data_IF_230501681387
#
_entry.id   IF_230501681387
#
_cell.length_a   1.000
_cell.length_b   1.000
_cell.length_c   1.000
_cell.angle_alpha   90.00
_cell.angle_beta   90.00
_cell.angle_gamma   90.00
#
_symmetry.space_group_name_H-M   'P 1'
#
loop_
_entity.id
_entity.type
_entity.pdbx_description
1 polymer ?
#
# COMPACT_ATOMS: atom_id res chain seq x y z
N UNK A 1 -24.01 27.71 -10.00
CA UNK A 1 -23.01 28.47 -10.05
C UNK A 1 -21.93 28.23 -10.42
N UNK A 2 -21.00 29.25 -10.90
CA UNK A 2 -19.91 29.00 -12.04
C UNK A 2 -18.56 28.84 -11.06
N UNK A 3 -17.80 27.95 -12.05
CA UNK A 3 -16.94 27.27 -11.42
C UNK A 3 -16.00 28.78 -10.49
N UNK A 4 -15.09 28.61 -9.29
CA UNK A 4 -14.77 29.36 -9.18
C UNK A 4 -13.50 29.03 -9.13
N UNK A 5 -12.42 29.65 -10.16
CA UNK A 5 -11.49 29.52 -10.91
C UNK A 5 -9.88 29.65 -9.79
N UNK A 6 -10.45 30.64 -8.77
CA UNK A 6 -9.08 30.52 -7.45
C UNK A 6 -9.17 29.42 -6.85
N UNK A 7 -9.78 29.26 -6.64
CA UNK A 7 -9.96 27.99 -5.87
C UNK A 7 -9.64 26.71 -6.74
N UNK A 8 -10.05 26.35 -7.65
CA UNK A 8 -9.34 25.49 -8.70
C UNK A 8 -7.78 25.70 -8.66
N UNK A 9 -7.44 26.65 -9.60
CA UNK A 9 -5.62 27.20 -9.18
C UNK A 9 -5.07 26.45 -8.25
N UNK A 10 -6.14 27.04 -6.85
CA UNK A 10 -4.84 26.75 -5.45
C UNK A 10 -5.10 25.19 -5.05
N UNK A 11 -6.09 24.74 -5.84
CA UNK A 11 -6.03 23.46 -5.48
C UNK A 11 -4.97 22.36 -6.48
N UNK A 12 -4.50 22.98 -7.56
CA UNK A 12 -3.59 22.58 -7.93
C UNK A 12 -2.31 23.06 -7.80
N UNK A 13 -1.88 24.20 -7.32
CA UNK A 13 -0.80 24.27 -6.42
C UNK A 13 -0.22 23.62 -5.39
N UNK A 14 -1.73 23.23 -4.19
CA UNK A 14 -1.78 22.45 -2.98
C UNK A 14 -1.24 21.04 -3.80
N UNK A 15 -1.83 20.67 -4.87
CA UNK A 15 -1.30 19.20 -5.26
C UNK A 15 0.39 19.21 -5.50
N UNK A 16 1.01 19.75 -5.93
CA UNK A 16 2.05 20.11 -6.43
C UNK A 16 2.80 20.48 -4.93
N UNK A 17 2.57 20.90 -4.53
CA UNK A 17 3.14 21.48 -2.49
C UNK A 17 3.01 19.91 -2.24
N UNK A 18 1.95 19.45 -2.20
CA UNK A 18 1.52 17.95 -1.55
C UNK A 18 2.74 16.58 -2.35
N UNK A 19 3.00 16.64 -3.82
CA UNK A 19 3.82 15.51 -4.48
C UNK A 19 5.32 15.78 -3.93
N UNK A 20 5.99 17.41 -3.72
CA UNK A 20 7.20 17.61 -3.20
C UNK A 20 7.60 17.16 -1.53
N UNK A 21 6.80 17.20 -0.93
CA UNK A 21 6.76 16.72 0.45
C UNK A 21 6.47 15.00 0.35
N UNK A 22 5.82 14.62 -0.35
CA UNK A 22 5.68 12.73 -0.71
C UNK A 22 7.01 12.69 -1.02
N UNK A 23 7.76 13.06 -2.16
CA UNK A 23 8.85 12.79 -2.63
C UNK A 23 9.94 12.76 -1.13
N UNK A 24 9.68 13.78 -0.63
CA UNK A 24 10.65 13.92 0.39
C UNK A 24 10.07 12.45 1.40
N UNK A 25 9.20 12.35 1.43
CA UNK A 25 8.62 11.57 2.25
C UNK A 25 8.85 10.26 2.40
N UNK A 26 9.38 10.12 0.78
CA UNK A 26 9.34 8.55 0.19
C UNK A 26 11.01 8.42 0.46
N UNK A 27 12.04 9.32 0.09
CA UNK A 27 13.40 9.31 0.53
C UNK A 27 13.53 9.14 1.74
N UNK A 28 12.90 9.65 3.37
CA UNK A 28 13.82 9.61 4.11
C UNK A 28 12.90 7.98 4.93
N UNK A 29 11.65 6.99 4.14
CA UNK A 29 11.59 6.23 4.17
C UNK A 29 12.46 5.09 3.33
N UNK A 30 13.23 5.25 2.42
CA UNK A 30 13.97 4.60 1.69
C UNK A 30 15.00 4.35 2.19
N UNK A 31 15.34 5.53 3.12
CA UNK A 31 16.81 5.45 3.90
C UNK A 31 16.62 5.05 5.46
N UNK A 32 15.39 4.48 5.57
CA UNK A 32 15.41 3.88 6.94
C UNK A 32 14.72 2.12 6.28
N UNK A 33 14.34 2.31 5.16
CA UNK A 33 14.03 0.88 4.57
C UNK A 33 15.27 -0.01 4.02
N UNK A 34 16.49 0.70 3.83
CA UNK A 34 17.94 0.26 2.84
C UNK A 34 18.87 0.48 4.14
N UNK A 35 18.86 2.09 4.33
CA UNK A 35 20.12 2.64 5.11
C UNK A 35 20.86 2.17 6.64
N UNK A 36 19.84 1.30 7.21
CA UNK A 36 20.19 1.15 8.75
C UNK A 36 21.71 -0.04 8.41
N UNK A 37 22.47 0.38 8.79
CA UNK A 37 23.78 -0.92 9.42
C UNK A 37 24.53 -2.03 8.61
N UNK A 38 24.18 -1.47 7.43
CA UNK A 38 25.92 -2.31 6.34
C UNK A 38 27.10 -1.30 6.89
N UNK A 39 26.63 -0.50 7.10
CA UNK A 39 27.95 0.25 7.48
C UNK A 39 28.64 -0.34 8.47
N UNK A 40 27.88 -0.54 9.70
CA UNK A 40 28.05 -0.66 10.91
C UNK A 40 29.03 -1.78 10.72
N UNK A 41 28.14 -2.59 10.51
CA UNK A 41 28.18 -4.00 10.47
C UNK A 41 30.02 -4.74 9.37
N UNK A 42 30.02 -3.72 8.72
CA UNK A 42 31.16 -3.57 7.96
C UNK A 42 32.57 -3.67 8.61
N UNK A 43 32.24 -2.16 9.57
CA UNK A 43 33.28 -1.82 9.95
C UNK A 43 33.80 -2.77 11.92
N UNK A 44 32.16 -3.27 11.98
CA UNK A 44 32.43 -4.25 13.30
C UNK A 44 33.00 -5.63 13.21
N UNK A 45 32.78 -6.37 12.07
CA UNK A 45 33.43 -7.46 11.35
C UNK A 45 35.23 -7.19 11.03
N UNK A 46 35.08 -6.30 10.40
CA UNK A 46 36.99 -5.80 10.20
C UNK A 46 36.94 -5.47 11.57
N UNK A 47 36.73 -4.80 12.73
CA UNK A 47 37.16 -4.76 13.59
C UNK A 47 36.94 -6.29 14.62
N UNK A 48 36.22 -7.19 14.16
CA UNK A 48 36.58 -8.26 15.30
C UNK A 48 37.65 -9.27 14.37
N UNK A 49 37.81 -9.37 13.31
CA UNK A 49 39.25 -9.77 12.88
C UNK A 49 40.49 -9.84 13.43
N UNK A 50 40.76 -8.42 13.92
CA UNK A 50 41.66 -7.58 14.57
C UNK A 50 42.08 -7.85 15.96
N UNK A 51 41.44 -8.57 16.49
CA UNK A 51 41.67 -9.65 18.11
C UNK A 51 42.72 -10.47 18.14
N UNK A 52 44.07 -10.69 18.46
CA UNK A 52 44.83 -11.58 18.29
C UNK A 52 44.48 -12.39 19.63
N UNK A 53 43.69 -13.67 19.51
CA UNK A 53 43.60 -14.75 20.34
C UNK A 53 44.76 -14.89 21.30
N UNK A 54 44.77 -14.65 22.36
CA UNK A 54 45.24 -15.06 23.48
C UNK A 54 45.64 -16.46 23.83
N UNK A 55 46.70 -16.95 23.23
CA UNK A 55 47.08 -18.08 23.67
C UNK A 55 48.00 -18.44 25.13
N UNK A 56 46.49 -19.62 25.68
CA UNK A 56 47.08 -19.74 27.36
C UNK A 56 47.95 -21.01 27.05
N UNK A 57 49.31 -20.59 27.10
CA UNK A 57 50.06 -22.03 27.38
C UNK A 57 49.91 -22.45 28.15
N UNK A 58 49.48 -24.14 28.76
CA UNK A 58 49.25 -24.97 29.56
C UNK A 58 50.15 -26.01 29.81
N UNK A 59 50.93 -25.40 31.05
CA UNK A 59 52.38 -26.61 30.96
C UNK A 59 52.00 -27.88 31.68
N UNK A 60 52.59 -29.14 30.90
CA UNK A 60 52.40 -30.22 31.23
C UNK A 60 52.55 -30.72 32.80
N UNK A 61 52.19 -31.22 33.33
CA UNK A 61 51.98 -32.70 33.65
C UNK A 61 50.96 -33.32 34.46
N UNK A 62 50.52 -34.68 34.40
CA UNK A 62 50.02 -35.74 35.11
C UNK A 62 48.51 -35.91 34.65
N UNK A 63 48.42 -37.54 34.56
CA UNK A 63 47.69 -38.26 34.19
C UNK A 63 46.66 -38.41 35.20
N UNK A 64 45.30 -38.56 35.16
CA UNK A 64 44.01 -39.04 35.32
C UNK A 64 42.92 -38.10 34.32
N UNK A 65 41.91 -38.97 34.11
CA UNK A 65 40.54 -38.39 33.15
C UNK A 65 39.53 -38.55 33.96
N UNK A 66 39.05 -38.19 34.60
CA UNK A 66 37.72 -37.47 35.38
C UNK A 66 36.81 -37.24 34.62
N UNK A 67 35.97 -38.30 34.02
CA UNK A 67 34.59 -37.97 33.27
C UNK A 67 33.60 -36.67 34.13
N UNK A 68 33.51 -35.78 34.46
CA UNK A 68 32.78 -34.66 34.86
C UNK A 68 31.54 -34.77 34.17
N UNK A 69 30.54 -35.23 35.07
CA UNK A 69 28.93 -35.32 35.06
C UNK A 69 28.59 -34.00 33.70
N UNK A 70 27.58 -34.02 32.64
CA UNK A 70 27.03 -33.67 31.66
C UNK A 70 26.71 -32.43 32.81
N UNK A 71 26.90 -31.17 32.17
CA UNK A 71 26.64 -30.28 33.08
C UNK A 71 25.41 -30.03 32.05
N UNK A 72 24.07 -29.86 32.33
CA UNK A 72 22.87 -29.60 31.87
C UNK A 72 23.17 -27.87 31.84
N UNK A 73 23.60 -27.39 30.52
CA UNK A 73 23.57 -25.86 30.69
C UNK A 73 22.11 -25.60 30.45
N UNK A 74 21.34 -25.13 31.51
CA UNK A 74 20.41 -23.90 31.71
C UNK A 74 20.80 -22.95 30.83
N UNK A 75 20.76 -23.14 29.69
CA UNK A 75 20.90 -21.91 28.33
C UNK A 75 19.88 -22.03 27.53
N UNK A 76 18.71 -22.34 27.63
CA UNK A 76 17.44 -21.89 26.44
C UNK A 76 16.30 -21.95 27.08
N UNK A 77 15.96 -21.10 27.67
CA UNK A 77 15.16 -20.25 28.20
C UNK A 77 14.88 -19.03 27.57
N UNK A 78 14.88 -18.94 25.58
CA UNK A 78 14.65 -17.94 24.89
C UNK A 78 13.76 -17.05 25.80
N UNK A 79 14.09 -16.59 26.29
CA UNK A 79 13.16 -14.75 26.74
C UNK A 79 13.10 -14.39 25.70
N UNK A 80 12.39 -14.51 24.61
CA UNK A 80 11.99 -13.37 23.39
C UNK A 80 11.91 -12.32 24.36
N UNK A 81 12.59 -11.78 24.58
CA UNK A 81 13.05 -10.25 25.18
C UNK A 81 12.98 -9.14 23.68
N UNK A 82 11.50 -8.99 23.13
CA UNK A 82 11.39 -8.13 22.30
C UNK A 82 12.40 -6.84 22.46
N UNK A 83 13.51 -6.92 21.85
CA UNK A 83 14.46 -5.22 22.28
C UNK A 83 13.72 -4.37 21.81
N UNK A 84 13.03 -3.34 22.44
CA UNK A 84 12.65 -2.30 21.66
C UNK A 84 14.13 -1.77 21.02
N UNK A 85 14.06 -2.21 19.80
CA UNK A 85 14.93 -1.03 19.05
C UNK A 85 14.44 0.07 18.93
N UNK A 86 15.29 0.77 19.05
CA UNK A 86 16.10 1.99 19.55
C UNK A 86 14.99 3.08 17.89
N UNK A 87 13.84 4.33 18.90
CA UNK A 87 13.17 4.75 17.77
C UNK A 87 13.53 5.20 16.13
N UNK A 88 13.04 4.87 14.84
CA UNK A 88 14.10 4.71 14.06
C UNK A 88 13.67 6.54 13.52
N UNK A 89 14.69 7.43 13.87
CA UNK A 89 14.41 9.04 13.42
C UNK A 89 13.79 9.29 12.18
N UNK A 90 14.58 8.31 10.84
CA UNK A 90 14.44 8.33 9.88
C UNK A 90 12.85 8.06 9.48
N UNK A 91 12.11 6.85 10.11
CA UNK A 91 10.88 6.55 9.94
C UNK A 91 10.18 7.56 10.66
N UNK A 92 10.41 8.00 11.51
CA UNK A 92 9.68 8.98 12.32
C UNK A 92 9.31 10.31 11.55
N UNK A 93 10.51 10.53 11.03
CA UNK A 93 10.37 11.87 10.11
C UNK A 93 9.70 11.86 8.81
N UNK A 94 10.01 10.60 8.01
CA UNK A 94 9.24 10.15 7.14
C UNK A 94 7.55 10.08 7.45
N UNK A 95 7.08 9.63 8.55
CA UNK A 95 5.93 9.73 9.27
C UNK A 95 5.62 10.64 9.22
N UNK A 96 5.99 12.06 9.50
CA UNK A 96 5.74 13.31 9.80
C UNK A 96 5.32 14.10 8.90
N UNK A 97 6.26 13.59 7.84
CA UNK A 97 6.17 14.20 6.47
C UNK A 97 4.84 13.33 5.36
N UNK A 98 4.71 12.34 5.82
CA UNK A 98 3.56 11.81 5.12
C UNK A 98 1.94 12.44 5.45
N UNK A 99 2.34 13.04 6.88
CA UNK A 99 1.24 13.69 7.74
C UNK A 99 0.77 14.76 7.10
N UNK A 100 2.11 15.73 6.81
CA UNK A 100 2.24 17.07 6.39
C UNK A 100 1.66 16.76 5.05
N UNK A 101 1.84 15.98 3.95
CA UNK A 101 1.69 15.75 2.56
C UNK A 101 0.23 15.21 2.56
N UNK A 102 0.07 14.55 3.36
CA UNK A 102 -1.81 14.16 3.07
C UNK A 102 -2.61 15.14 3.94
N UNK A 103 -1.97 16.38 4.65
CA UNK A 103 -2.76 17.41 4.99
C UNK A 103 -2.93 18.58 3.88
N UNK A 104 -1.87 18.76 3.24
CA UNK A 104 -2.03 19.48 1.92
C UNK A 104 -2.83 18.76 0.91
N UNK A 105 -2.76 17.28 1.14
CA UNK A 105 -3.21 16.52 -0.56
C UNK A 105 -4.57 17.03 0.24
N UNK A 106 -5.47 16.54 1.28
CA UNK A 106 -6.63 16.81 1.56
C UNK A 106 -7.38 18.36 1.02
N UNK A 107 -6.54 19.63 1.55
CA UNK A 107 -6.90 20.65 1.12
C UNK A 107 -6.64 20.29 -0.26
N UNK A 108 -6.24 19.95 -1.20
CA UNK A 108 -6.22 20.29 -2.58
C UNK A 108 -7.62 19.56 -3.22
N UNK A 109 -8.27 18.62 -2.30
CA UNK A 109 -9.35 17.84 -2.59
C UNK A 109 -10.46 19.24 -2.24
N UNK A 110 -10.46 19.50 -1.16
CA UNK A 110 -11.34 20.00 -0.34
C UNK A 110 -11.24 21.42 -0.93
N UNK A 111 -10.56 22.42 -1.47
CA UNK A 111 -10.55 23.36 -2.47
C UNK A 111 -11.08 23.24 -3.87
N UNK A 112 -10.74 21.97 -4.44
CA UNK A 112 -11.31 21.18 -5.47
C UNK A 112 -12.94 21.09 -5.48
N UNK A 113 -13.49 20.72 -4.84
CA UNK A 113 -14.82 20.69 -3.56
C UNK A 113 -15.58 21.70 -3.89
N UNK A 114 -14.88 22.83 -3.37
CA UNK A 114 -15.31 24.42 -2.80
C UNK A 114 -15.41 24.70 -4.58
N UNK A 115 -14.64 24.50 -5.36
CA UNK A 115 -14.42 25.06 -6.62
C UNK A 115 -15.71 25.11 -8.10
N UNK A 116 -16.50 23.89 -7.33
CA UNK A 116 -17.43 23.22 -8.09
C UNK A 116 -18.82 23.22 -6.87
N UNK A 117 -18.85 23.32 -5.44
CA UNK A 117 -19.43 23.18 -4.72
C UNK A 117 -20.32 21.72 -4.84
N UNK A 118 -19.53 20.87 -5.34
CA UNK A 118 -19.66 19.14 -5.14
C UNK A 118 -18.87 18.51 -4.80
N UNK A 119 -19.38 17.07 -4.51
CA UNK A 119 -17.44 16.10 -4.48
C UNK A 119 -16.96 15.74 -5.50
N UNK A 120 -15.66 16.34 -5.50
CA UNK A 120 -15.16 16.12 -6.46
C UNK A 120 -14.60 14.75 -7.29
N UNK A 121 -15.51 14.36 -7.57
CA UNK A 121 -15.58 12.74 -7.58
C UNK A 121 -15.95 12.52 -9.71
N UNK A 122 -16.01 13.49 -10.38
CA UNK A 122 -16.54 13.23 -11.59
C UNK A 122 -15.82 13.10 -12.68
N UNK A 123 -14.30 13.12 -13.14
CA UNK A 123 -13.67 12.25 -13.80
C UNK A 123 -12.39 11.62 -13.02
N UNK A 124 -12.10 11.62 -13.93
CA UNK A 124 -10.03 10.27 -13.90
C UNK A 124 -9.45 11.00 -12.89
N UNK A 125 -8.99 12.12 -13.19
CA UNK A 125 -8.71 13.38 -12.35
C UNK A 125 -8.65 13.23 -10.63
N UNK A 126 -10.20 13.49 -10.30
CA UNK A 126 -10.78 14.22 -9.11
C UNK A 126 -11.02 12.39 -8.35
N UNK A 127 -10.93 11.48 -9.04
CA UNK A 127 -10.84 10.43 -8.56
C UNK A 127 -9.69 9.83 -7.94
N UNK A 128 -8.65 10.25 -9.02
CA UNK A 128 -7.26 9.42 -8.47
C UNK A 128 -6.88 10.45 -7.49
N UNK A 129 -7.20 11.63 -7.48
CA UNK A 129 -6.35 12.85 -6.55
C UNK A 129 -7.47 12.17 -5.21
N UNK A 130 -8.62 12.18 -5.38
CA UNK A 130 -8.88 11.68 -3.82
C UNK A 130 -8.88 9.69 -3.56
N UNK A 131 -8.77 9.28 -4.34
CA UNK A 131 -8.04 7.83 -3.86
C UNK A 131 -6.67 7.57 -3.62
N UNK A 132 -5.75 8.50 -3.73
CA UNK A 132 -4.52 8.55 -3.47
C UNK A 132 -4.56 9.42 -1.91
N UNK A 133 -5.20 10.31 -1.54
CA UNK A 133 -5.53 10.67 -0.59
C UNK A 133 -5.97 9.80 0.81
N UNK A 134 -6.97 8.96 0.04
CA UNK A 134 -7.39 7.95 1.29
C UNK A 134 -6.61 6.96 1.16
N UNK A 135 -5.57 6.32 -0.05
CA UNK A 135 -4.73 5.31 0.47
C UNK A 135 -3.97 5.77 1.73
N UNK A 136 -3.36 6.86 1.66
CA UNK A 136 -2.80 7.57 2.43
C UNK A 136 -3.30 7.51 4.18
N UNK A 137 -4.49 7.96 4.11
CA UNK A 137 -5.23 8.01 5.26
C UNK A 137 -5.04 6.56 6.02
N UNK A 138 -5.85 5.73 4.98
CA UNK A 138 -6.08 4.31 5.22
C UNK A 138 -4.54 3.81 6.13
N UNK A 139 -3.67 3.97 5.01
CA UNK A 139 -2.32 3.55 5.60
C UNK A 139 -1.58 4.37 7.00
N UNK A 140 -1.73 5.37 6.93
CA UNK A 140 -1.81 6.05 8.72
C UNK A 140 -2.17 5.08 9.25
N UNK A 141 -3.59 5.54 9.83
CA UNK A 141 -4.35 4.74 10.43
C UNK A 141 -3.97 2.90 10.63
N UNK A 142 -3.73 2.14 9.62
CA UNK A 142 -3.28 0.95 9.51
C UNK A 142 -1.85 1.11 10.28
N UNK A 143 -1.06 2.06 10.26
CA UNK A 143 0.38 2.23 10.72
C UNK A 143 0.16 2.50 12.38
N UNK A 144 -0.65 2.98 12.71
CA UNK A 144 -0.99 3.47 14.09
C UNK A 144 -1.04 1.90 15.06
N UNK A 145 -1.94 1.14 14.32
CA UNK A 145 -2.34 -0.69 15.06
C UNK A 145 -1.09 -1.03 14.72
N UNK A 146 -0.49 -1.51 13.59
CA UNK A 146 1.03 -2.29 13.13
C UNK A 146 2.11 -1.16 12.23
N UNK A 147 2.64 -1.35 13.01
CA UNK A 147 4.40 -0.27 12.36
C UNK A 147 4.99 -0.91 11.18
N UNK A 148 3.89 -0.69 10.27
CA UNK A 148 4.28 -1.04 8.79
C UNK A 148 5.12 0.21 8.41
N UNK A 149 5.81 0.85 9.22
CA UNK A 149 6.42 2.00 8.55
C UNK A 149 7.57 1.71 7.03
N UNK A 150 8.12 0.57 7.15
CA UNK A 150 8.94 -0.06 5.77
C UNK A 150 8.37 0.19 4.44
N UNK A 151 6.33 -0.24 4.47
CA UNK A 151 6.05 0.08 3.34
C UNK A 151 6.12 1.38 3.35
N UNK A 152 6.23 2.58 3.57
CA UNK A 152 5.72 3.96 3.64
C UNK A 152 6.56 4.37 1.97
N UNK A 153 7.57 3.61 1.65
CA UNK A 153 8.72 4.34 0.65
C UNK A 153 7.37 3.84 -0.74
N UNK A 154 6.96 2.52 -0.67
CA UNK A 154 6.03 2.16 -1.92
C UNK A 154 4.52 3.04 -1.71
N UNK A 155 4.18 3.50 -0.52
CA UNK A 155 2.54 4.01 -0.47
C UNK A 155 2.76 5.45 -1.02
N UNK A 156 4.18 5.91 -0.42
CA UNK A 156 4.28 7.50 -1.17
C UNK A 156 4.70 7.91 -2.50
N UNK A 157 5.80 6.42 -2.68
CA UNK A 157 6.09 6.32 -4.26
C UNK A 157 4.84 6.56 -5.09
N UNK A 158 3.97 4.92 -5.17
CA UNK A 158 3.28 4.92 -5.25
C UNK A 158 1.76 6.23 -5.83
N UNK A 159 1.85 7.24 -4.22
CA UNK A 159 0.99 7.95 -4.48
C UNK A 159 1.25 9.11 -5.40
N UNK A 160 2.60 9.74 -5.36
CA UNK A 160 3.27 10.41 -5.91
C UNK A 160 3.28 10.26 -7.31
N UNK A 161 3.20 8.93 -7.81
CA UNK A 161 3.10 8.71 -9.24
C UNK A 161 2.26 9.30 -9.98
N UNK A 162 0.92 8.62 -9.05
CA UNK A 162 -0.64 8.62 -9.23
C UNK A 162 -1.16 9.99 -9.48
N UNK A 163 -0.14 11.01 -8.63
CA UNK A 163 -0.53 11.97 -8.72
C UNK A 163 0.44 13.18 -9.65
N UNK A 164 1.39 12.55 -10.13
CA UNK A 164 2.03 12.91 -11.45
C UNK A 164 1.25 12.90 -12.51
N UNK A 165 0.41 11.35 -12.90
CA UNK A 165 -0.64 11.22 -13.94
C UNK A 165 -1.96 11.93 -13.60
N UNK A 166 -2.23 11.92 -12.48
CA UNK A 166 -3.21 12.96 -12.56
C UNK A 166 -3.21 14.43 -13.03
N UNK A 167 -2.21 15.16 -13.03
CA UNK A 167 -1.71 16.47 -13.13
C UNK A 167 -1.34 16.62 -14.75
N UNK A 168 -1.07 15.44 -15.48
CA UNK A 168 -0.38 15.07 -16.82
C UNK A 168 -1.08 14.50 -17.52
N UNK A 169 -1.34 13.50 -17.53
CA UNK A 169 -2.03 12.43 -18.37
C UNK A 169 -3.92 12.68 -17.63
N UNK A 170 -3.95 12.73 -16.78
CA UNK A 170 -5.94 12.61 -16.48
C UNK A 170 -6.29 14.02 -16.05
N UNK A 171 -5.66 15.13 -16.50
CA UNK A 171 -6.17 16.12 -15.87
C UNK A 171 -7.50 16.62 -16.74
N UNK A 172 -8.10 17.04 -15.73
CA UNK A 172 -9.39 17.82 -16.61
C UNK A 172 -9.36 18.98 -15.51
N UNK A 173 -10.19 20.12 -16.83
CA UNK A 173 -10.61 21.11 -15.71
C UNK A 173 -11.70 21.43 -14.86
N UNK A 174 -12.00 22.05 -13.61
CA UNK A 174 -12.99 21.92 -12.73
C UNK A 174 -14.22 22.23 -13.71
N UNK A 175 -14.88 21.32 -13.66
CA UNK A 175 -16.37 21.34 -14.57
C UNK A 175 -17.88 21.13 -13.55
N UNK A 176 -19.04 21.06 -13.91
CA UNK A 176 -19.89 20.48 -12.94
C UNK A 176 -20.06 18.92 -13.83
N UNK A 177 -20.61 18.43 -13.30
CA UNK A 177 -21.18 16.65 -13.20
C UNK A 177 -22.30 16.71 -14.44
N UNK A 178 -21.84 15.58 -15.05
CA UNK A 178 -22.60 14.88 -16.73
C UNK A 178 -24.15 15.07 -15.85
N UNK A 179 -25.16 15.39 -16.42
CA UNK A 179 -26.57 14.40 -15.90
C UNK A 179 -26.58 13.02 -14.74
N UNK A 180 -26.48 12.24 -15.98
CA UNK A 180 -26.21 11.14 -14.90
C UNK A 180 -25.16 11.20 -13.61
N UNK A 181 -24.09 12.51 -13.70
CA UNK A 181 -23.73 11.78 -11.93
C UNK A 181 -24.30 12.82 -10.94
N UNK A 182 -25.43 13.64 -11.52
CA UNK A 182 -25.67 14.18 -10.81
C UNK A 182 -26.75 14.25 -9.93
N UNK A 183 -26.48 12.94 -9.08
CA UNK A 183 -27.43 12.26 -8.19
C UNK A 183 -26.92 11.71 -6.39
N UNK A 184 -27.77 11.68 -5.55
CA UNK A 184 -27.11 11.32 -4.55
C UNK A 184 -25.89 9.66 -3.96
N UNK A 185 -26.35 9.38 -5.03
CA UNK A 185 -25.61 7.78 -5.51
C UNK A 185 -24.17 8.06 -5.41
N UNK A 186 -23.51 9.16 -6.16
CA UNK A 186 -22.58 9.54 -6.15
C UNK A 186 -21.80 9.79 -5.18
N UNK A 187 -22.84 10.02 -4.26
CA UNK A 187 -21.74 10.26 -2.37
C UNK A 187 -22.44 8.50 -1.71
N UNK A 188 -22.71 7.38 -2.25
CA UNK A 188 -22.52 6.28 -1.91
C UNK A 188 -21.95 5.62 -2.32
N UNK A 189 -21.91 5.31 -3.90
CA UNK A 189 -20.82 4.21 -4.10
C UNK A 189 -19.44 4.43 -4.59
N UNK A 190 -19.41 5.75 -4.74
CA UNK A 190 -17.84 6.29 -5.23
C UNK A 190 -17.28 6.36 -4.12
N UNK A 191 -17.39 6.80 -2.98
CA UNK A 191 -16.65 6.85 -1.48
C UNK A 191 -16.45 5.22 -1.31
N UNK A 192 -17.46 4.47 -1.30
CA UNK A 192 -17.32 3.20 -0.99
C UNK A 192 -16.19 2.30 -1.72
N UNK A 193 -16.30 2.29 -3.54
CA UNK A 193 -15.36 2.15 -4.20
C UNK A 193 -14.02 2.73 -3.93
N UNK A 194 -13.96 4.31 -4.18
CA UNK A 194 -12.44 4.67 -3.06
C UNK A 194 -11.72 3.67 -2.02
N UNK A 195 -12.67 3.62 -1.27
CA UNK A 195 -12.03 2.74 -0.17
C UNK A 195 -11.39 1.69 -0.41
N UNK A 196 -12.54 0.80 -0.98
CA UNK A 196 -12.39 -0.89 -1.41
C UNK A 196 -10.73 -0.57 -2.31
N UNK A 197 -10.66 0.15 -3.12
CA UNK A 197 -8.96 -0.12 -4.31
C UNK A 197 -8.08 0.70 -3.06
N UNK A 198 -8.01 1.51 -2.01
CA UNK A 198 -6.99 1.66 -1.02
C UNK A 198 -7.10 0.64 -0.37
N UNK A 199 -7.87 -0.42 -0.07
CA UNK A 199 -7.25 -1.54 0.47
C UNK A 199 -7.22 -2.51 0.21
N UNK A 200 -7.80 -2.85 -1.28
CA UNK A 200 -7.31 -4.00 -1.95
C UNK A 200 -5.37 -3.21 -2.39
N UNK A 201 -5.07 -1.82 -2.82
CA UNK A 201 -3.93 -1.25 -3.29
C UNK A 201 -2.99 -2.08 -1.46
N UNK A 202 -2.93 -1.56 -1.00
CA UNK A 202 -2.14 -1.73 0.47
C UNK A 202 -2.05 -3.48 0.84
N UNK A 203 -3.07 -4.36 0.15
CA UNK A 203 -2.80 -5.46 0.59
C UNK A 203 -2.07 -6.32 -0.77
N UNK A 204 -2.24 -5.59 -1.36
CA UNK A 204 -1.47 -6.18 -2.75
C UNK A 204 0.22 -5.39 -2.26
N UNK A 205 0.80 -4.15 -1.79
CA UNK A 205 1.88 -4.00 -1.37
C UNK A 205 2.32 -4.98 -0.36
N UNK A 206 1.46 -5.51 0.66
CA UNK A 206 1.59 -6.01 1.61
C UNK A 206 1.77 -7.72 1.09
N UNK A 207 1.34 -8.02 -0.24
CA UNK A 207 1.72 -9.06 -1.09
C UNK A 207 2.86 -9.35 -2.01
N UNK A 208 3.32 -8.22 -2.19
CA UNK A 208 4.84 -8.08 -2.60
C UNK A 208 5.71 -8.17 -1.90
N UNK A 209 5.90 -7.50 -0.60
CA UNK A 209 6.68 -8.01 1.03
C UNK A 209 6.70 -9.12 0.91
N UNK A 210 5.18 -9.79 1.32
CA UNK A 210 5.49 -11.24 1.59
C UNK A 210 6.05 -12.14 0.62
N UNK A 211 6.13 -12.28 -0.30
CA UNK A 211 6.54 -12.52 -1.72
C UNK A 211 8.21 -12.85 -1.59
N UNK A 212 8.79 -11.43 -1.94
CA UNK A 212 10.07 -11.18 -1.48
C UNK A 212 10.76 -11.79 0.16
N UNK A 213 9.66 -11.47 1.00
CA UNK A 213 10.36 -12.05 2.59
C UNK A 213 10.39 -13.33 2.34
N UNK A 214 9.39 -14.29 1.55
CA UNK A 214 9.35 -15.95 1.49
C UNK A 214 10.81 -16.07 0.60
N UNK A 215 10.98 -15.41 -0.26
CA UNK A 215 11.83 -15.96 -1.11
C UNK A 215 13.34 -15.35 -0.59
N UNK A 216 13.87 -14.50 0.70
CA UNK A 216 14.61 -14.45 1.58
C UNK A 216 14.78 -15.33 2.28
N UNK A 217 13.47 -15.37 2.82
CA UNK A 217 13.65 -16.81 4.17
C UNK A 217 13.90 -18.30 3.49
N UNK A 218 13.58 -18.39 2.25
CA UNK A 218 13.99 -19.86 1.38
C UNK A 218 15.41 -20.03 0.54
N UNK A 219 15.84 -18.92 0.39
CA UNK A 219 16.54 -18.95 -0.63
C UNK A 219 18.16 -17.80 -0.02
N UNK A 220 17.92 -16.67 0.64
CA UNK A 220 18.65 -15.86 1.64
C UNK A 220 19.54 -14.98 0.43
N UNK A 221 18.81 -14.40 -0.74
CA UNK A 221 19.79 -13.84 -1.54
C UNK A 221 20.02 -12.41 -1.09
N UNK A 222 21.44 -12.23 -1.54
CA UNK A 222 22.26 -10.97 -0.85
C UNK A 222 21.58 -9.77 -0.99
N UNK A 223 20.67 -9.59 -2.33
CA UNK A 223 19.60 -8.28 -2.76
C UNK A 223 18.38 -8.12 -1.83
N UNK A 224 18.20 -9.16 -1.55
CA UNK A 224 16.53 -9.41 -0.58
C UNK A 224 17.64 -9.15 1.18
N UNK A 225 18.70 -8.59 1.70
CA UNK A 225 19.09 -8.55 2.83
C UNK A 225 18.51 -7.42 3.36
N UNK A 226 17.80 -6.43 2.91
CA UNK A 226 16.76 -5.70 3.65
C UNK A 226 15.82 -6.26 4.56
N UNK A 227 14.77 -7.25 3.41
CA UNK A 227 14.17 -7.63 3.97
C UNK A 227 13.86 -8.73 5.51
N UNK A 228 15.27 -8.99 5.82
CA UNK A 228 15.63 -9.49 7.52
C UNK A 228 15.29 -8.69 8.44
N UNK A 229 14.83 -7.59 8.36
CA UNK A 229 14.43 -6.93 9.51
C UNK A 229 12.67 -6.83 9.30
N UNK A 230 12.00 -6.99 8.31
CA UNK A 230 10.49 -7.08 8.13
C UNK A 230 10.20 -8.32 9.08
N UNK A 231 8.74 -8.83 9.46
CA UNK A 231 8.06 -9.44 9.81
C UNK A 231 8.05 -10.87 8.63
N UNK A 232 7.73 -12.32 9.33
CA UNK A 232 7.98 -12.97 8.82
C UNK A 232 6.76 -13.01 7.50
N UNK A 233 7.22 -14.07 6.59
CA UNK A 233 6.66 -13.91 5.41
C UNK A 233 4.67 -14.34 5.96
N UNK A 234 4.37 -15.26 6.52
CA UNK A 234 3.51 -15.72 6.79
C UNK A 234 2.71 -14.33 7.53
N UNK A 235 3.30 -13.56 8.47
CA UNK A 235 2.39 -12.51 9.17
C UNK A 235 1.89 -10.79 8.42
N UNK A 236 3.26 -11.11 7.59
CA UNK A 236 2.64 -10.53 6.21
C UNK A 236 1.56 -10.88 5.32
N UNK A 237 1.86 -11.91 4.99
CA UNK A 237 0.40 -12.92 4.56
C UNK A 237 -0.82 -12.83 5.04
N UNK A 238 -0.70 -13.21 6.28
CA UNK A 238 -1.99 -12.85 7.00
C UNK A 238 -2.40 -11.60 6.97
N UNK A 239 -2.03 -10.77 7.57
CA UNK A 239 -2.28 -9.18 7.24
C UNK A 239 -2.84 -8.80 6.27
N UNK A 240 -2.31 -9.14 4.88
CA UNK A 240 -2.66 -9.17 3.62
C UNK A 240 -3.92 -9.55 2.98
N UNK A 241 -4.19 -10.85 3.72
CA UNK A 241 -5.22 -11.24 3.46
C UNK A 241 -6.49 -10.56 4.15
N UNK A 242 -5.98 -10.07 5.61
CA UNK A 242 -7.07 -9.40 6.30
C UNK A 242 -7.72 -8.14 6.01
N UNK A 243 -6.74 -7.53 5.45
CA UNK A 243 -7.13 -6.14 4.33
C UNK A 243 -7.79 -6.55 3.16
N UNK A 244 -7.24 -7.74 2.19
CA UNK A 244 -7.63 -7.97 1.17
C UNK A 244 -9.22 -8.02 1.40
N UNK A 245 -9.58 -9.36 2.41
CA UNK A 245 -10.82 -9.25 2.59
C UNK A 245 -11.67 -8.42 3.25
N UNK A 246 -11.29 -7.20 3.99
CA UNK A 246 -12.27 -5.78 4.07
C UNK A 246 -12.51 -5.20 2.85
N UNK A 247 -11.75 -5.03 2.22
CA UNK A 247 -11.42 -4.42 0.82
C UNK A 247 -12.37 -5.22 -0.31
N UNK A 248 -12.66 -6.75 -0.26
CA UNK A 248 -13.44 -7.50 -0.89
C UNK A 248 -14.87 -7.40 -0.30
N UNK A 249 -14.92 -7.24 0.70
CA UNK A 249 -16.52 -6.51 1.46
C UNK A 249 -16.74 -5.52 0.92
N UNK A 250 -15.89 -4.59 0.86
CA UNK A 250 -16.39 -2.83 0.16
C UNK A 250 -16.50 -3.27 -0.99
N UNK A 251 -15.53 -3.63 -1.71
CA UNK A 251 -16.07 -4.06 -3.34
C UNK A 251 -17.26 -4.63 -3.86
N UNK A 252 -17.63 -5.68 -2.96
CA UNK A 252 -18.84 -6.16 -3.16
C UNK A 252 -20.38 -5.19 -2.70
N UNK A 253 -19.67 -4.34 -1.85
CA UNK A 253 -20.77 -3.00 -1.18
C UNK A 253 -20.77 -2.17 -2.67
N UNK A 254 -19.99 -1.69 -3.64
CA UNK A 254 -19.47 -0.76 -4.23
C UNK A 254 -20.38 -1.72 -5.55
N UNK A 255 -19.73 -2.80 -5.85
CA UNK A 255 -21.23 -3.39 -6.95
C UNK A 255 -22.02 -3.03 -7.26
N UNK A 256 -22.87 -3.82 -5.76
CA UNK A 256 -24.25 -3.86 -5.45
C UNK A 256 -25.02 -2.47 -5.47
N UNK A 257 -23.98 -1.34 -5.01
CA UNK A 257 -24.81 0.37 -5.10
C UNK A 257 -24.48 0.49 -6.32
N UNK A 258 -23.79 0.20 -7.21
CA UNK A 258 -23.39 0.56 -8.68
C UNK A 258 -24.25 0.00 -9.51
N UNK A 259 -25.27 -1.61 -9.14
CA UNK A 259 -26.20 -1.72 -9.97
C UNK A 259 -27.27 -1.27 -9.92
N UNK A 260 -27.69 -1.05 -8.05
CA UNK A 260 -28.68 0.13 -7.88
C UNK A 260 -28.62 1.89 -8.35
N UNK A 261 -27.64 2.28 -8.59
CA UNK A 261 -27.30 3.69 -9.23
C UNK A 261 -27.55 3.59 -10.81
N UNK A 262 -27.14 2.48 -11.24
CA UNK A 262 -27.47 2.03 -12.85
C UNK A 262 -28.78 2.35 -12.92
N UNK A 263 -29.57 1.63 -12.56
CA UNK A 263 -30.84 1.59 -12.62
C UNK A 263 -32.08 3.20 -12.50
N UNK A 264 -30.98 3.77 -11.68
CA UNK A 264 -31.96 5.03 -10.94
C UNK A 264 -31.16 5.95 -12.60
N UNK A 265 -29.91 5.78 -12.82
CA UNK A 265 -29.06 6.38 -13.87
C UNK A 265 -30.00 6.05 -15.56
N UNK A 266 -30.07 5.18 -15.73
CA UNK A 266 -30.86 3.94 -16.94
C UNK A 266 -31.54 3.51 -17.34
N UNK A 267 -32.33 3.16 -16.13
CA UNK A 267 -33.14 2.37 -15.98
C UNK A 267 -33.41 1.23 -15.94
N UNK A 268 -32.22 0.61 -16.15
CA UNK A 268 -31.89 -1.22 -15.39
C UNK A 268 -30.09 -1.30 -14.52
N UNK A 269 -30.19 -2.41 -14.03
CA UNK A 269 -29.16 -2.35 -13.05
C UNK A 269 -28.20 -3.48 -13.51
N UNK A 270 -27.99 -3.87 -14.69
CA UNK A 270 -27.09 -4.29 -15.05
C UNK A 270 -27.08 -4.14 -16.90
N UNK A 271 -25.81 -4.35 -17.60
CA UNK A 271 -26.28 -3.61 -18.79
C UNK A 271 -25.03 -4.71 -19.54
N UNK A 272 -23.98 -4.98 -18.93
CA UNK A 272 -22.77 -5.99 -19.77
C UNK A 272 -21.92 -4.47 -20.62
N UNK A 273 -21.42 -3.42 -19.95
CA UNK A 273 -21.12 -2.76 -20.88
C UNK A 273 -19.50 -2.89 -20.13
N UNK A 274 -18.27 -2.08 -20.40
CA UNK A 274 -17.17 -2.90 -20.18
C UNK A 274 -16.98 -2.52 -18.81
N UNK A 275 -17.16 -1.64 -18.13
CA UNK A 275 -17.11 -1.41 -16.56
C UNK A 275 -17.53 -1.88 -15.64
N UNK A 276 -18.72 -2.38 -15.96
CA UNK A 276 -19.51 -2.95 -14.99
C UNK A 276 -18.81 -4.67 -15.33
N UNK A 277 -18.45 -5.23 -16.49
CA UNK A 277 -17.98 -6.48 -16.44
C UNK A 277 -16.64 -6.41 -16.12
N UNK A 278 -15.97 -5.43 -15.87
CA UNK A 278 -14.51 -5.35 -15.28
C UNK A 278 -14.69 -5.53 -13.81
N UNK A 279 -15.26 -4.55 -13.27
CA UNK A 279 -15.65 -4.60 -11.85
C UNK A 279 -16.30 -5.75 -11.67
N UNK A 280 -17.26 -6.89 -12.47
CA UNK A 280 -17.34 -8.37 -11.86
C UNK A 280 -16.11 -9.10 -12.07
N UNK A 281 -15.22 -8.94 -12.74
CA UNK A 281 -14.18 -9.67 -13.25
C UNK A 281 -12.98 -9.63 -12.01
N UNK A 282 -13.13 -8.09 -11.47
CA UNK A 282 -12.44 -8.13 -10.30
C UNK A 282 -13.13 -8.97 -9.08
N UNK A 283 -14.31 -8.99 -9.18
CA UNK A 283 -14.90 -9.04 -7.95
C UNK A 283 -14.45 -10.91 -8.04
N UNK A 284 -14.41 -11.64 -9.46
CA UNK A 284 -14.29 -13.17 -9.23
C UNK A 284 -12.99 -13.60 -8.68
N UNK A 285 -12.18 -12.75 -9.51
CA UNK A 285 -10.64 -12.74 -8.89
C UNK A 285 -10.55 -12.76 -7.41
N UNK A 286 -11.13 -11.38 -6.67
CA UNK A 286 -10.26 -11.99 -5.16
C UNK A 286 -11.76 -12.67 -4.77
N UNK A 287 -12.40 -13.24 -4.79
CA UNK A 287 -13.76 -14.27 -4.51
C UNK A 287 -12.59 -15.11 -4.48
N UNK A 288 -11.81 -15.52 -5.91
CA UNK A 288 -11.32 -16.88 -5.90
C UNK A 288 -9.78 -16.84 -5.28
N UNK A 289 -9.42 -15.30 -4.84
CA UNK A 289 -7.95 -15.29 -4.18
C UNK A 289 -8.55 -15.78 -2.67
N UNK A 290 -9.25 -15.35 -2.36
CA UNK A 290 -9.99 -15.99 -1.04
C UNK A 290 -10.52 -16.66 -0.41
N UNK A 291 -11.21 -17.38 -1.56
CA UNK A 291 -11.63 -19.06 -1.80
C UNK A 291 -10.26 -19.85 -1.80
N UNK A 292 -9.33 -19.14 -2.53
CA UNK A 292 -7.86 -20.13 -2.84
C UNK A 292 -7.34 -20.23 -1.81
N UNK A 293 -7.25 -19.33 -0.37
CA UNK A 293 -6.61 -19.20 0.61
C UNK A 293 -7.26 -20.32 1.55
N UNK A 294 -8.80 -20.09 1.59
CA UNK A 294 -9.64 -21.22 2.60
C UNK A 294 -9.03 -22.40 2.32
N UNK A 295 -9.10 -22.60 1.12
CA UNK A 295 -9.04 -24.15 0.55
C UNK A 295 -7.62 -24.70 0.36
N UNK A 296 -7.51 -26.06 1.39
CA UNK A 296 -6.58 -26.99 1.37
C UNK A 296 -5.68 -27.03 -0.19
N UNK A 297 -4.46 -26.88 -0.52
CA UNK A 297 -3.26 -27.27 -1.26
C UNK A 297 -3.06 -26.15 -2.43
N UNK A 298 -3.30 -24.98 -1.98
CA UNK A 298 -2.62 -23.36 -2.51
C UNK A 298 -1.43 -23.26 -1.80
N UNK A 299 -0.61 -23.24 -2.48
CA UNK A 299 0.72 -22.50 -1.63
C UNK A 299 0.50 -21.14 -1.35
N UNK A 300 1.12 -20.23 -0.20
CA UNK A 300 1.13 -18.57 -0.10
C UNK A 300 1.74 -18.03 -1.08
N UNK A 301 2.63 -18.43 -1.86
CA UNK A 301 2.96 -17.59 -3.22
C UNK A 301 2.01 -17.35 -3.87
N UNK A 302 1.45 -18.45 -4.39
CA UNK A 302 0.86 -18.56 -5.08
C UNK A 302 -0.58 -17.82 -5.45
N UNK A 303 -1.19 -18.03 -3.83
CA UNK A 303 -2.28 -16.65 -3.56
C UNK A 303 -1.64 -15.49 -3.46
N UNK A 304 -0.38 -14.95 -2.70
CA UNK A 304 -0.07 -13.68 -2.96
C UNK A 304 -0.37 -13.16 -4.58
N UNK A 305 0.29 -14.24 -5.58
CA UNK A 305 -0.09 -13.77 -7.13
C UNK A 305 -1.55 -13.67 -7.29
N UNK A 306 -2.18 -14.35 -7.08
CA UNK A 306 -4.02 -14.12 -7.29
C UNK A 306 -4.52 -12.84 -6.37
N UNK A 307 -3.71 -12.50 -5.57
CA UNK A 307 -3.95 -10.47 -5.30
C UNK A 307 -3.60 -10.05 -6.18
N UNK A 308 -2.45 -9.83 -6.84
CA UNK A 308 -1.51 -9.03 -7.38
C UNK A 308 -2.11 -8.86 -8.69
N UNK A 309 -2.75 -10.37 -9.60
CA UNK A 309 -3.53 -10.04 -10.56
C UNK A 309 -4.64 -9.51 -10.00
N UNK A 310 -5.67 -9.26 -9.14
CA UNK A 310 -6.40 -8.69 -8.89
C UNK A 310 -6.27 -7.01 -8.57
N UNK A 311 -4.95 -6.88 -7.72
CA UNK A 311 -5.14 -5.34 -8.26
C UNK A 311 -4.73 -4.93 -9.82
N UNK A 312 -3.39 -5.41 -10.32
CA UNK A 312 -3.70 -5.31 -11.68
C UNK A 312 -4.67 -4.98 -12.33
N UNK A 313 -6.10 -5.84 -12.13
CA UNK A 313 -7.17 -5.51 -12.80
C UNK A 313 -7.82 -4.54 -12.19
N UNK A 314 -7.50 -4.42 -11.00
CA UNK A 314 -8.27 -2.65 -10.88
C UNK A 314 -7.71 -1.71 -11.55
N UNK A 315 -6.29 -1.28 -11.27
CA UNK A 315 -5.79 -0.48 -12.34
C UNK A 315 -5.73 -0.56 -13.77
N UNK A 316 -6.23 -1.84 -14.45
CA UNK A 316 -6.33 -2.32 -15.63
C UNK A 316 -8.32 -1.52 -15.59
N UNK A 317 -8.97 -1.98 -15.05
CA UNK A 317 -10.59 -1.22 -15.00
C UNK A 317 -9.93 0.55 -15.05
N UNK A 318 -9.64 0.87 -13.81
CA UNK A 318 -9.67 2.28 -13.76
C UNK A 318 -8.81 2.93 -15.09
N UNK A 319 -7.91 2.45 -15.49
CA UNK A 319 -7.23 2.99 -16.43
C UNK A 319 -7.61 2.53 -17.89
N UNK A 320 -7.28 1.39 -18.68
CA UNK A 320 -7.77 1.34 -19.38
C UNK A 320 -9.19 1.40 -20.19
N UNK A 321 -10.01 0.62 -18.99
CA UNK A 321 -11.41 0.86 -19.52
C UNK A 321 -12.21 1.81 -19.40
N UNK A 322 -11.46 3.14 -18.45
CA UNK A 322 -11.99 4.61 -19.08
C UNK A 322 -11.33 5.22 -19.71
N UNK A 323 -10.32 5.00 -20.58
CA UNK A 323 -9.65 5.64 -21.88
C UNK A 323 -9.90 5.18 -23.25
N UNK A 324 -9.99 3.74 -23.40
CA UNK A 324 -10.19 3.45 -24.69
C UNK A 324 -11.26 2.68 -24.64
N UNK A 325 -12.46 2.14 -23.94
CA UNK A 325 -13.86 1.34 -24.32
C UNK A 325 -14.86 2.53 -24.05
N UNK A 326 -16.00 2.37 -25.17
CA UNK A 326 -16.56 3.06 -24.59
C UNK A 326 -17.83 2.77 -24.41
N UNK A 327 -18.71 3.60 -23.26
CA UNK A 327 -19.52 3.09 -22.20
C UNK A 327 -20.51 3.94 -21.58
N UNK A 328 -21.45 3.73 -21.02
CA UNK A 328 -22.37 4.61 -20.37
C UNK A 328 -21.45 5.11 -19.26
N UNK A 329 -20.76 4.21 -18.55
CA UNK A 329 -19.70 4.75 -17.61
C UNK A 329 -17.83 5.44 -17.63
N UNK A 330 -18.01 5.73 -18.96
CA UNK A 330 -16.60 6.30 -19.20
C UNK A 330 -16.91 8.29 -18.87
N UNK A 331 -16.18 7.82 -17.62
CA UNK A 331 -16.31 9.53 -17.38
C UNK A 331 -15.19 9.66 -16.77
N UNK A 332 -13.94 9.47 -18.62
CA UNK A 332 -12.39 10.08 -18.25
C UNK A 332 -12.52 11.69 -17.78
N UNK A 333 -13.36 12.04 -18.38
CA UNK A 333 -13.14 14.04 -18.74
C UNK A 333 -11.72 14.08 -19.19
N UNK A 334 -11.52 13.35 -20.21
CA UNK A 334 -10.38 13.22 -21.28
C UNK A 334 -11.42 13.54 -22.84
N UNK A 335 -11.39 14.59 -23.34
CA UNK A 335 -12.12 14.70 -24.84
C UNK A 335 -10.69 15.35 -25.35
#
# INVERSE_FOLDING_TARGET
MDVNTDLAMWSNQLIISAMIVYAVAMIFYAFDLFGGRELKQTEASASSAAKPSNVRRTNRKTTTALLDPPQTDVSAEATTSSGKDKPRRGARIGTALLVLAALLHVAAVLTRALSVMRVPWGNMMEYVLTATVITVIVFLIVNIKKEIRYLGTIVAGGVLLCLGLAITVFYTPAAKLIPALDSYWIAIHVPIAILSTSLLYISAILAVFQILKNAQETKNPKWLRFMRRMPASIDLERFSYTIAAVGFITWTFTLIAGAIWAEVAWSRYWGWDSKEIWTFVVWVIYAAYLHARATRGWGPTKVAVLNLIGIATVIFNFTVVNMYFNGLHSYSGLS
#
